data_IF_016028396320
#
_entry.id   IF_016028396320
#
_cell.length_a   1.000
_cell.length_b   1.000
_cell.length_c   1.000
_cell.angle_alpha   90.00
_cell.angle_beta   90.00
_cell.angle_gamma   90.00
#
_symmetry.space_group_name_H-M   'P 1'
#
loop_
_entity.id
_entity.type
_entity.pdbx_description
1 polymer ?
#
# COMPACT_ATOMS: atom_id res chain seq x y z
N UNK A 1 -52.52 57.28 3.27
CA UNK A 1 -51.23 56.51 2.62
C UNK A 1 -50.43 56.34 3.24
N UNK A 2 -49.86 55.07 3.45
CA UNK A 2 -48.35 54.60 4.01
C UNK A 2 -47.78 53.88 3.23
N UNK A 3 -46.68 53.71 2.61
CA UNK A 3 -45.79 52.90 1.78
C UNK A 3 -44.94 51.57 2.60
N UNK A 4 -45.14 50.66 2.70
CA UNK A 4 -44.73 49.66 3.36
C UNK A 4 -43.84 49.37 2.42
N UNK A 5 -42.25 49.57 2.20
CA UNK A 5 -41.36 48.85 1.68
C UNK A 5 -40.66 47.47 2.15
N UNK A 6 -41.14 46.39 0.94
CA UNK A 6 -40.31 45.09 1.88
C UNK A 6 -38.74 44.85 1.31
N UNK A 7 -38.31 44.62 1.98
CA UNK A 7 -36.45 44.30 2.03
C UNK A 7 -36.76 43.14 1.57
N UNK A 8 -36.30 42.38 0.32
CA UNK A 8 -36.29 40.78 -0.03
C UNK A 8 -34.38 40.62 0.42
N UNK A 9 -34.81 40.07 1.64
CA UNK A 9 -32.80 39.62 1.67
C UNK A 9 -32.72 38.21 0.49
N UNK A 10 -32.22 38.31 0.03
CA UNK A 10 -31.33 37.01 -0.83
C UNK A 10 -30.33 36.38 -0.14
N UNK A 11 -30.56 35.45 0.55
CA UNK A 11 -29.41 34.62 0.87
C UNK A 11 -28.65 33.90 -0.08
N UNK A 12 -27.73 34.35 -1.13
CA UNK A 12 -26.64 33.72 -2.02
C UNK A 12 -25.97 32.81 -0.98
N UNK A 13 -26.04 31.58 -1.05
CA UNK A 13 -24.92 30.30 -0.17
C UNK A 13 -24.22 30.15 -1.25
N UNK A 14 -22.99 30.92 -0.95
CA UNK A 14 -21.64 30.52 -1.86
C UNK A 14 -21.26 28.95 -1.29
N UNK A 15 -21.69 28.15 -1.99
CA UNK A 15 -20.90 26.93 -1.98
C UNK A 15 -19.36 27.03 -2.74
N UNK A 16 -18.23 27.26 -1.57
CA UNK A 16 -17.34 27.48 -2.10
C UNK A 16 -17.02 25.67 -2.74
N UNK A 17 -16.88 25.34 -4.14
CA UNK A 17 -16.39 24.22 -4.93
C UNK A 17 -14.89 24.34 -4.35
N UNK A 18 -14.36 23.94 -3.77
CA UNK A 18 -12.90 23.44 -3.46
C UNK A 18 -12.85 22.68 -4.82
N UNK A 19 -11.52 22.98 -5.40
CA UNK A 19 -11.16 22.34 -6.25
C UNK A 19 -10.37 21.84 -5.99
N UNK A 20 -11.09 20.25 -5.77
CA UNK A 20 -10.33 18.73 -5.40
C UNK A 20 -9.97 18.58 -6.72
N UNK A 21 -8.73 19.45 -7.57
CA UNK A 21 -7.56 19.08 -8.28
C UNK A 21 -6.68 18.40 -7.47
N UNK A 22 -7.09 17.10 -6.96
CA UNK A 22 -6.45 15.85 -6.83
C UNK A 22 -5.88 15.48 -8.34
N UNK A 23 -4.85 16.26 -8.37
CA UNK A 23 -4.25 15.42 -9.54
C UNK A 23 -4.18 13.97 -9.82
N UNK A 24 -4.86 13.36 -10.28
CA UNK A 24 -4.42 12.12 -10.84
C UNK A 24 -2.96 11.97 -11.42
N UNK A 25 -2.18 12.39 -10.29
CA UNK A 25 -0.81 11.23 -11.32
C UNK A 25 -0.90 10.53 -12.02
N UNK A 26 -0.82 10.14 -13.27
CA UNK A 26 -0.76 9.42 -14.70
C UNK A 26 0.64 8.72 -14.07
N UNK A 27 0.72 7.29 -13.97
CA UNK A 27 1.61 6.89 -13.48
C UNK A 27 2.30 6.31 -15.11
N UNK A 28 3.32 6.44 -15.68
CA UNK A 28 3.67 6.43 -17.15
C UNK A 28 4.98 5.78 -16.64
N UNK A 29 5.48 4.73 -16.16
CA UNK A 29 6.58 4.01 -16.19
C UNK A 29 6.06 2.60 -17.47
N UNK A 30 6.72 3.31 -18.32
CA UNK A 30 7.72 2.00 -19.28
C UNK A 30 8.68 1.17 -18.62
N UNK A 31 8.29 0.99 -17.85
CA UNK A 31 9.79 -0.48 -17.09
C UNK A 31 8.93 -2.00 -17.19
N UNK A 32 9.87 -3.01 -17.25
CA UNK A 32 9.57 -4.24 -17.80
C UNK A 32 8.65 -4.44 -18.58
N UNK A 33 7.75 -3.40 -19.62
CA UNK A 33 7.05 -2.97 -20.22
C UNK A 33 5.57 -3.54 -19.56
N UNK A 34 5.80 -3.24 -18.59
CA UNK A 34 4.55 -3.20 -17.64
C UNK A 34 4.20 -1.26 -17.43
N UNK A 35 2.47 -1.25 -17.85
CA UNK A 35 1.92 -0.13 -17.54
C UNK A 35 0.77 -0.17 -17.11
N UNK A 36 0.79 0.88 -15.59
CA UNK A 36 -0.95 0.76 -15.03
C UNK A 36 -1.56 2.24 -16.38
N UNK A 37 -2.37 1.33 -16.75
CA UNK A 37 -3.30 2.34 -17.52
C UNK A 37 -4.56 2.82 -16.05
N UNK A 38 -4.45 3.99 -16.41
CA UNK A 38 -5.80 5.20 -15.44
C UNK A 38 -5.61 4.71 -13.97
N UNK A 39 -4.74 5.40 -13.14
CA UNK A 39 -4.40 4.85 -11.75
C UNK A 39 -4.20 6.82 -11.74
N UNK A 40 -5.17 7.25 -11.69
CA UNK A 40 -5.27 8.42 -10.53
C UNK A 40 -5.16 8.22 -9.33
N UNK A 41 -4.58 8.80 -8.32
CA UNK A 41 -4.66 8.62 -6.75
C UNK A 41 -5.91 8.89 -6.56
N UNK A 42 -6.85 7.67 -6.12
CA UNK A 42 -8.14 7.95 -5.95
C UNK A 42 -8.94 8.29 -4.34
N UNK A 43 -7.44 8.48 -3.56
CA UNK A 43 -7.92 8.19 -1.98
C UNK A 43 -7.06 7.39 -1.37
N UNK A 44 -7.15 7.48 -0.04
CA UNK A 44 -6.36 6.75 0.86
C UNK A 44 -7.44 5.12 0.79
N UNK A 45 -7.02 4.02 0.81
CA UNK A 45 -7.20 2.73 0.55
C UNK A 45 -6.25 1.82 0.03
N UNK A 46 -6.82 0.66 -0.54
CA UNK A 46 -5.77 -0.21 -0.84
C UNK A 46 -6.02 -0.31 -2.84
N UNK A 47 -5.00 -0.62 -3.13
CA UNK A 47 -4.94 -0.35 -4.40
C UNK A 47 -4.55 -1.78 -5.04
N UNK A 48 -5.01 -2.70 -6.06
CA UNK A 48 -4.74 -3.74 -6.35
C UNK A 48 -4.49 -3.79 -8.15
N UNK A 49 -3.08 -3.95 -8.57
CA UNK A 49 -2.63 -3.97 -9.90
C UNK A 49 -2.43 -5.53 -10.19
N UNK A 50 -2.61 -6.07 -11.14
CA UNK A 50 -2.39 -7.21 -11.71
C UNK A 50 -2.34 -7.01 -13.44
N UNK A 51 -0.74 -7.39 -13.68
CA UNK A 51 -0.45 -7.03 -14.53
C UNK A 51 -0.65 -8.39 -15.88
N UNK A 52 -1.14 -8.24 -17.14
CA UNK A 52 -1.21 -9.29 -18.28
C UNK A 52 -0.37 -9.14 -18.87
N UNK A 53 0.11 -10.15 -20.03
CA UNK A 53 1.44 -10.40 -20.34
C UNK A 53 2.15 -9.69 -21.54
N UNK A 54 0.86 -8.60 -21.53
CA UNK A 54 1.37 -7.27 -22.53
C UNK A 54 2.36 -6.17 -21.70
N UNK A 55 1.94 -6.39 -20.13
CA UNK A 55 1.86 -5.64 -18.96
C UNK A 55 1.16 -4.53 -18.63
N UNK A 56 0.24 -4.54 -19.38
CA UNK A 56 -0.95 -3.48 -18.42
C UNK A 56 -1.78 -4.61 -17.52
N UNK A 57 -1.83 -3.41 -16.97
CA UNK A 57 -3.16 -3.65 -15.73
C UNK A 57 -4.13 -2.78 -15.45
N UNK A 58 -5.33 -3.26 -15.31
CA UNK A 58 -6.84 -2.47 -14.56
C UNK A 58 -6.09 -2.56 -13.10
N UNK A 59 -6.19 -1.45 -11.85
CA UNK A 59 -5.95 -1.32 -10.54
C UNK A 59 -7.80 -1.27 -10.07
N UNK A 60 -7.54 -2.39 -9.41
CA UNK A 60 -8.72 -2.55 -8.33
C UNK A 60 -8.51 -1.72 -7.66
N UNK A 61 -9.73 -0.37 -6.88
CA UNK A 61 -9.56 0.23 -5.31
C UNK A 61 -10.24 0.03 -4.80
N UNK A 62 -9.90 0.05 -3.10
CA UNK A 62 -11.19 -0.33 -2.03
C UNK A 62 -10.49 0.56 -1.42
N UNK A 63 -11.85 1.76 -0.82
CA UNK A 63 -11.36 2.97 -0.13
C UNK A 63 -11.41 2.24 1.54
N UNK A 64 -10.35 3.35 2.16
CA UNK A 64 -9.70 2.89 3.41
C UNK A 64 -11.36 3.19 4.19
N UNK A 65 -11.86 3.72 4.23
CA UNK A 65 -13.14 3.46 5.19
C UNK A 65 -13.96 1.69 5.49
N UNK A 66 -13.91 1.48 3.91
CA UNK A 66 -14.53 0.17 3.64
C UNK A 66 -12.81 -0.83 4.73
N UNK A 67 -12.46 -0.42 4.35
CA UNK A 67 -10.63 -1.35 4.96
C UNK A 67 -11.09 -1.05 6.25
N UNK A 68 -11.68 -0.03 7.25
CA UNK A 68 -11.72 0.21 8.38
C UNK A 68 -13.10 -0.42 9.08
N UNK A 69 -13.80 -0.57 8.18
CA UNK A 69 -15.48 -1.02 9.14
C UNK A 69 -15.22 -2.27 8.76
N UNK A 70 -14.30 -3.02 8.11
CA UNK A 70 -14.08 -4.69 8.40
C UNK A 70 -13.71 -5.52 9.35
N UNK A 71 -14.90 -4.96 10.36
CA UNK A 71 -15.05 -5.99 11.73
C UNK A 71 -15.02 -7.72 11.57
N UNK A 72 -14.40 -8.03 10.72
CA UNK A 72 -13.87 -9.31 10.81
C UNK A 72 -13.27 -9.18 11.93
N UNK A 73 -13.57 -10.17 13.23
CA UNK A 73 -12.20 -10.79 14.07
C UNK A 73 -11.29 -11.05 13.92
N UNK A 74 -10.38 -9.82 13.81
CA UNK A 74 -8.38 -10.23 14.07
C UNK A 74 -9.07 -11.12 14.67
N UNK A 75 -9.00 -12.71 14.10
CA UNK A 75 -8.98 -14.15 15.01
C UNK A 75 -7.48 -13.16 16.12
N UNK A 76 -7.60 -13.01 17.47
CA UNK A 76 -6.41 -12.73 18.76
C UNK A 76 -5.12 -13.48 18.24
N UNK A 77 -4.42 -12.67 16.74
CA UNK A 77 -3.01 -12.55 17.09
C UNK A 77 -2.50 -12.68 17.74
N UNK A 78 -1.93 -13.43 19.00
CA UNK A 78 -1.27 -13.43 20.09
C UNK A 78 -0.04 -11.97 19.57
N UNK A 79 -0.03 -11.71 20.36
CA UNK A 79 1.19 -10.48 20.41
C UNK A 79 2.73 -10.94 19.39
N UNK A 80 2.95 -11.02 19.00
CA UNK A 80 3.63 -11.67 17.54
C UNK A 80 4.34 -11.87 18.67
N UNK A 81 4.28 -13.46 19.16
CA UNK A 81 5.07 -14.14 20.33
C UNK A 81 6.53 -14.62 19.66
N UNK A 82 7.33 -14.25 19.91
CA UNK A 82 8.63 -13.88 19.08
C UNK A 82 8.55 -15.07 17.69
N UNK A 83 8.36 -14.77 16.91
CA UNK A 83 8.80 -15.51 14.83
C UNK A 83 9.68 -16.29 15.60
N UNK A 84 9.61 -17.65 16.01
CA UNK A 84 10.50 -18.42 16.01
C UNK A 84 9.94 -19.60 14.77
N UNK A 85 9.45 -19.13 13.25
CA UNK A 85 9.42 -20.57 12.59
C UNK A 85 10.79 -20.00 11.74
N UNK A 86 11.94 -20.04 12.30
CA UNK A 86 12.99 -20.76 11.75
C UNK A 86 14.07 -21.73 12.48
N UNK A 87 13.37 -22.86 11.64
CA UNK A 87 13.81 -24.27 11.50
C UNK A 87 14.76 -24.27 10.52
N UNK A 88 14.96 -23.72 9.39
CA UNK A 88 16.08 -23.11 8.69
C UNK A 88 16.85 -22.01 8.28
N UNK A 89 17.69 -21.97 8.90
CA UNK A 89 18.77 -21.14 8.96
C UNK A 89 18.53 -19.57 9.29
N UNK A 90 19.15 -18.62 9.71
CA UNK A 90 19.61 -17.44 10.07
C UNK A 90 19.76 -16.94 8.57
N UNK A 91 18.63 -16.98 7.89
CA UNK A 91 18.70 -15.99 6.30
C UNK A 91 19.12 -14.37 6.88
N UNK A 92 20.09 -14.19 6.64
CA UNK A 92 20.60 -12.43 6.81
C UNK A 92 19.68 -11.95 5.47
N UNK A 93 18.49 -11.21 6.14
CA UNK A 93 18.04 -10.51 5.50
C UNK A 93 18.65 -9.16 5.32
N UNK A 94 18.55 -8.17 4.20
CA UNK A 94 19.42 -6.96 3.97
C UNK A 94 18.37 -5.98 3.42
N UNK A 95 17.28 -5.46 4.14
CA UNK A 95 16.64 -4.25 3.76
C UNK A 95 17.14 -3.29 2.93
N UNK A 96 16.89 -2.81 2.07
CA UNK A 96 16.87 -1.50 1.63
C UNK A 96 16.27 -0.38 1.80
N UNK A 97 17.24 0.63 2.05
CA UNK A 97 16.59 1.72 2.93
C UNK A 97 16.92 3.33 2.14
N UNK A 98 15.78 3.81 2.58
CA UNK A 98 15.61 5.28 1.87
C UNK A 98 16.02 6.21 3.38
N UNK A 99 17.40 5.94 3.43
CA UNK A 99 17.69 7.27 4.50
C UNK A 99 17.52 8.85 4.82
N UNK A 100 17.35 9.01 3.69
CA UNK A 100 17.03 10.47 3.35
C UNK A 100 15.66 10.64 3.99
N UNK A 101 14.73 9.74 3.69
CA UNK A 101 13.65 9.91 4.39
C UNK A 101 12.62 8.94 5.32
N UNK A 102 11.60 10.24 5.57
CA UNK A 102 11.36 9.58 7.11
C UNK A 102 9.92 9.82 6.89
N UNK A 103 8.66 8.70 7.51
CA UNK A 103 7.67 8.80 7.78
C UNK A 103 6.73 8.82 9.19
N UNK A 104 5.88 9.43 9.11
CA UNK A 104 5.05 9.16 10.61
C UNK A 104 4.94 7.58 10.90
N UNK A 105 5.27 6.93 11.98
CA UNK A 105 4.88 5.98 12.29
C UNK A 105 3.76 5.11 12.82
N UNK A 106 3.06 6.18 12.87
CA UNK A 106 1.12 5.67 13.29
C UNK A 106 0.62 5.58 11.83
N UNK A 107 0.79 6.46 11.16
CA UNK A 107 0.02 6.24 9.59
C UNK A 107 1.07 5.13 9.21
N UNK A 108 2.32 4.99 9.06
CA UNK A 108 2.33 3.69 8.37
C UNK A 108 2.32 2.24 8.70
N UNK A 109 1.80 2.53 10.32
CA UNK A 109 1.71 1.09 10.79
C UNK A 109 0.49 0.87 10.55
N UNK A 110 -0.43 1.92 10.37
CA UNK A 110 -1.85 1.55 9.98
C UNK A 110 -1.66 0.95 8.28
N UNK A 111 -0.90 1.88 7.71
CA UNK A 111 -0.62 0.78 5.93
C UNK A 111 -0.71 -0.43 6.09
N UNK A 112 0.80 -0.34 6.86
CA UNK A 112 1.11 -1.49 6.70
C UNK A 112 0.07 -2.59 7.40
N UNK A 113 -0.65 -2.59 8.23
CA UNK A 113 -1.35 -3.57 8.76
C UNK A 113 -3.01 -3.68 7.92
N UNK A 114 -2.76 -2.77 7.57
CA UNK A 114 -4.21 -3.21 6.32
C UNK A 114 -3.61 -3.64 4.98
N UNK A 115 -2.15 -3.47 4.19
CA UNK A 115 -1.93 -4.01 3.66
C UNK A 115 -1.62 -5.82 3.90
N UNK A 116 -1.22 -5.72 4.75
CA UNK A 116 -0.84 -7.38 5.72
C UNK A 116 -2.46 -7.98 5.53
N UNK A 117 -3.84 -7.19 6.24
CA UNK A 117 -4.94 -7.82 6.02
C UNK A 117 -5.31 -7.98 4.49
N UNK A 118 -5.40 -6.93 3.49
CA UNK A 118 -5.50 -7.30 2.04
C UNK A 118 -4.92 -8.39 1.51
N UNK A 119 -3.70 -8.24 1.98
CA UNK A 119 -2.87 -9.14 1.68
C UNK A 119 -3.52 -10.52 1.80
N UNK A 120 -3.89 -11.23 2.98
CA UNK A 120 -4.14 -12.39 3.25
C UNK A 120 -5.53 -12.60 3.03
N UNK A 121 -6.11 -11.57 3.17
CA UNK A 121 -7.55 -11.90 2.35
C UNK A 121 -7.89 -12.10 0.67
N UNK A 122 -7.19 -12.06 0.09
CA UNK A 122 -7.03 -12.29 -1.02
C UNK A 122 -7.51 -13.15 -1.68
N UNK A 123 -8.14 -13.57 -2.58
CA UNK A 123 -8.28 -15.06 -3.35
C UNK A 123 -9.12 -15.89 -2.36
N UNK A 124 -10.34 -15.27 -1.65
CA UNK A 124 -10.33 -16.22 -0.46
C UNK A 124 -10.02 -16.62 0.84
N UNK A 125 -9.00 -15.62 1.34
CA UNK A 125 -8.53 -15.94 2.44
C UNK A 125 -7.56 -16.83 2.26
N UNK A 126 -6.78 -17.45 1.08
CA UNK A 126 -5.77 -17.27 0.82
C UNK A 126 -4.55 -16.75 0.72
N UNK A 127 -4.51 -15.53 0.50
CA UNK A 127 -3.52 -14.84 0.26
C UNK A 127 -2.62 -14.99 -1.03
N UNK A 128 -3.63 -15.80 -1.89
CA UNK A 128 -3.05 -15.98 -3.21
C UNK A 128 -2.90 -15.02 -4.03
N UNK A 129 -1.55 -14.59 -4.76
CA UNK A 129 -1.48 -13.78 -5.80
C UNK A 129 -0.31 -14.08 -6.93
N UNK A 130 -0.85 -13.77 -8.07
CA UNK A 130 -0.17 -14.22 -9.45
C UNK A 130 1.15 -13.60 -9.82
N UNK A 131 2.08 -14.13 -10.29
CA UNK A 131 3.27 -13.02 -11.04
C UNK A 131 2.90 -12.21 -11.26
N UNK A 132 3.93 -10.61 -10.95
CA UNK A 132 3.36 -9.70 -11.45
C UNK A 132 1.89 -9.01 -11.29
N UNK A 133 1.56 -9.44 -9.52
CA UNK A 133 0.57 -8.74 -9.27
C UNK A 133 1.54 -7.36 -8.12
N UNK A 134 1.10 -6.06 -8.02
CA UNK A 134 1.29 -5.24 -6.60
C UNK A 134 0.02 -4.99 -6.28
N UNK A 135 0.28 -4.51 -4.95
CA UNK A 135 -0.37 -4.07 -4.21
C UNK A 135 -0.08 -3.28 -3.48
N UNK A 136 -0.72 -2.05 -2.90
CA UNK A 136 -0.35 -0.95 -2.30
C UNK A 136 -1.56 0.03 -1.38
N UNK A 137 -1.19 0.37 -0.15
CA UNK A 137 -1.90 0.54 0.17
C UNK A 137 -1.36 2.37 0.92
N UNK A 138 -2.13 2.98 0.81
CA UNK A 138 -2.11 4.85 1.22
C UNK A 138 -2.75 4.86 1.99
N UNK A 139 -2.23 5.76 3.24
CA UNK A 139 -2.72 6.79 4.68
C UNK A 139 -2.35 7.44 4.90
N UNK A 140 -2.81 8.33 4.94
CA UNK A 140 -2.43 9.94 5.14
C UNK A 140 -1.26 10.24 4.72
N UNK A 141 -1.02 10.20 3.74
CA UNK A 141 0.20 10.15 2.72
C UNK A 141 1.95 9.32 2.87
N UNK A 142 1.35 8.32 3.74
CA UNK A 142 2.23 7.05 3.59
C UNK A 142 1.76 5.90 2.79
N UNK A 143 2.73 4.98 2.63
CA UNK A 143 2.81 4.34 1.54
C UNK A 143 3.16 2.97 1.73
N UNK A 144 2.06 1.96 1.96
CA UNK A 144 2.72 0.52 2.03
C UNK A 144 2.51 -0.32 0.93
N UNK A 145 3.38 -1.00 0.37
CA UNK A 145 3.34 -1.79 -1.13
C UNK A 145 3.91 -3.68 -0.71
N UNK A 146 3.37 -4.24 -1.80
CA UNK A 146 3.84 -5.56 -1.83
C UNK A 146 4.36 -5.56 -4.04
N UNK A 147 4.78 -6.10 -4.35
CA UNK A 147 5.18 -6.10 -5.68
C UNK A 147 5.59 -7.72 -5.60
N UNK A 148 4.89 -8.71 -6.67
CA UNK A 148 5.15 -9.87 -6.55
C UNK A 148 6.23 -10.23 -8.03
N UNK A 149 6.98 -10.68 -8.03
CA UNK A 149 7.92 -10.90 -9.11
C UNK A 149 7.82 -12.43 -9.69
N UNK A 150 7.22 -13.26 -9.11
CA UNK A 150 6.60 -14.66 -9.31
C UNK A 150 5.20 -14.66 -8.16
N UNK A 151 4.48 -15.64 -8.93
CA UNK A 151 3.43 -15.87 -8.03
C UNK A 151 3.65 -16.50 -6.48
N UNK A 152 3.04 -16.09 -5.68
CA UNK A 152 3.16 -16.10 -4.17
C UNK A 152 1.81 -15.89 -3.56
N UNK A 153 1.94 -16.78 -1.81
CA UNK A 153 0.94 -16.89 -0.84
C UNK A 153 1.35 -15.71 0.01
N UNK A 154 0.90 -14.46 0.16
CA UNK A 154 0.80 -13.27 0.75
C UNK A 154 0.24 -13.44 2.54
N UNK A 155 0.53 -14.12 2.96
CA UNK A 155 -0.04 -14.09 4.81
C UNK A 155 0.13 -13.15 5.21
N UNK A 156 -0.43 -12.66 5.61
CA UNK A 156 -0.51 -11.39 7.05
C UNK A 156 1.23 -11.22 7.81
N UNK A 157 1.06 -12.54 8.33
CA UNK A 157 2.87 -13.03 9.17
C UNK A 157 3.66 -12.54 8.28
N UNK A 158 3.46 -12.91 6.80
CA UNK A 158 4.48 -12.61 5.88
C UNK A 158 4.78 -11.33 5.45
N UNK A 159 3.69 -10.75 5.44
CA UNK A 159 4.04 -9.25 5.31
C UNK A 159 4.22 -7.88 6.26
N UNK A 160 3.79 -8.98 7.53
CA UNK A 160 4.42 -7.99 8.82
C UNK A 160 5.93 -8.18 9.37
N UNK A 161 5.88 -9.82 8.66
CA UNK A 161 7.72 -9.78 8.82
C UNK A 161 8.71 -9.44 7.91
N UNK A 162 8.34 -9.15 6.86
CA UNK A 162 8.92 -7.88 5.79
C UNK A 162 8.97 -6.80 6.38
N UNK A 163 7.67 -5.87 6.58
CA UNK A 163 7.89 -4.62 7.31
C UNK A 163 8.76 -4.92 8.38
N UNK A 164 8.69 -5.72 9.51
CA UNK A 164 9.59 -5.81 10.54
C UNK A 164 10.89 -5.58 10.16
N UNK A 165 11.67 -6.66 9.20
CA UNK A 165 12.63 -6.66 8.78
C UNK A 165 13.09 -5.27 8.39
N UNK A 166 12.82 -4.49 7.75
CA UNK A 166 12.63 -3.33 7.27
C UNK A 166 12.62 -2.48 8.82
N UNK A 167 11.92 -2.36 9.50
CA UNK A 167 12.06 -1.62 11.02
C UNK A 167 13.18 -1.98 11.59
N UNK A 168 13.84 -3.03 11.58
CA UNK A 168 14.81 -3.70 12.68
C UNK A 168 16.26 -3.20 11.82
N UNK A 169 16.25 -3.09 10.68
CA UNK A 169 17.09 -2.39 9.43
C UNK A 169 17.82 -0.88 9.58
N UNK A 170 16.44 -0.95 8.78
CA UNK A 170 16.38 1.37 8.31
C UNK A 170 15.97 2.10 9.53
N UNK A 171 15.41 1.52 10.71
CA UNK A 171 14.74 2.27 11.71
C UNK A 171 13.06 2.41 11.64
N UNK A 172 12.52 2.71 12.56
CA UNK A 172 11.26 2.66 12.59
C UNK A 172 10.69 3.36 12.01
N UNK A 173 10.76 4.94 11.69
CA UNK A 173 10.31 6.07 10.75
C UNK A 173 11.11 5.79 9.08
N UNK A 174 11.94 5.26 9.06
CA UNK A 174 12.42 5.02 7.74
C UNK A 174 11.90 4.36 6.51
N UNK A 175 12.04 5.00 5.29
CA UNK A 175 11.66 4.30 4.63
C UNK A 175 11.98 3.09 4.10
N UNK A 176 11.89 2.11 2.92
CA UNK A 176 12.42 1.04 2.85
C UNK A 176 11.68 -0.17 2.34
N UNK A 177 12.43 -0.95 1.78
CA UNK A 177 11.71 -2.33 1.36
C UNK A 177 12.68 -3.56 1.53
N UNK A 178 12.24 -4.68 2.09
CA UNK A 178 12.86 -6.07 1.74
C UNK A 178 12.64 -6.63 0.86
N UNK A 179 13.60 -7.77 0.35
CA UNK A 179 13.08 -8.67 -0.90
C UNK A 179 13.96 -9.73 -0.97
N UNK A 180 12.95 -10.46 -1.08
CA UNK A 180 13.58 -12.25 -0.82
C UNK A 180 12.97 -12.92 -2.10
N UNK A 181 14.04 -14.12 -2.29
CA UNK A 181 13.92 -14.41 -3.50
C UNK A 181 14.33 -16.64 -3.13
N UNK A 182 13.23 -17.25 -3.30
CA UNK A 182 13.08 -18.86 -2.93
C UNK A 182 13.70 -18.46 -1.78
N UNK A 183 12.97 -17.55 -0.61
CA UNK A 183 13.38 -17.29 0.93
C UNK A 183 12.03 -16.38 1.45
N UNK A 184 11.73 -16.43 2.54
CA UNK A 184 11.46 -15.65 3.69
C UNK A 184 9.70 -15.62 3.29
N UNK A 185 9.95 -17.41 3.46
CA UNK A 185 8.06 -17.78 2.68
C UNK A 185 7.93 -17.28 1.33
N UNK A 186 8.56 -16.63 0.56
CA UNK A 186 8.15 -16.22 -0.92
C UNK A 186 9.27 -17.03 -1.78
N UNK A 187 8.55 -16.94 -3.29
CA UNK A 187 8.92 -17.32 -4.16
C UNK A 187 9.82 -16.16 -4.84
N UNK A 188 9.38 -14.50 -4.91
CA UNK A 188 9.92 -13.36 -5.38
C UNK A 188 9.09 -12.45 -5.26
N UNK A 189 9.71 -12.05 -4.18
CA UNK A 189 8.55 -10.55 -3.47
C UNK A 189 9.77 -9.66 -3.04
N UNK A 190 8.90 -8.11 -3.40
CA UNK A 190 9.89 -7.09 -2.67
C UNK A 190 8.25 -6.57 -1.26
N UNK A 191 8.52 -6.08 -0.38
CA UNK A 191 7.58 -5.68 0.60
C UNK A 191 8.18 -4.72 1.61
N UNK A 192 7.42 -3.33 1.12
CA UNK A 192 8.25 -2.24 1.93
C UNK A 192 7.62 -1.02 2.30
N UNK A 193 7.66 -0.07 2.46
CA UNK A 193 7.06 1.44 2.82
C UNK A 193 8.02 2.38 2.25
N UNK A 194 6.35 3.47 1.88
CA UNK A 194 7.10 4.72 1.43
C UNK A 194 5.95 5.42 1.55
N UNK A 195 6.35 6.61 0.74
CA UNK A 195 5.05 8.09 1.14
C UNK A 195 4.40 8.54 -0.53
N UNK A 196 3.46 9.00 -0.38
CA UNK A 196 2.57 8.99 -1.47
C UNK A 196 3.28 9.53 -2.64
N UNK A 197 3.93 9.64 -3.88
CA UNK A 197 4.80 10.59 -5.06
C UNK A 197 6.04 9.65 -5.20
N UNK A 198 6.14 8.93 -4.24
CA UNK A 198 7.59 8.04 -4.34
C UNK A 198 7.42 7.00 -5.96
N UNK A 199 8.26 6.25 -6.11
CA UNK A 199 8.43 5.05 -7.12
C UNK A 199 8.62 4.19 -5.85
N UNK A 200 7.75 2.62 -6.62
CA UNK A 200 8.09 1.33 -6.05
C UNK A 200 7.62 0.71 -6.69
N UNK A 201 7.91 -0.53 -6.84
CA UNK A 201 7.66 -2.02 -7.92
C UNK A 201 8.48 -1.71 -9.28
N UNK A 202 9.78 -0.49 -9.34
CA UNK A 202 10.28 -0.36 -10.77
C UNK A 202 11.00 -0.91 -10.88
N UNK A 203 11.98 -0.70 -12.02
CA UNK A 203 13.17 -1.60 -12.05
C UNK A 203 14.25 -1.69 -11.91
N UNK A 204 14.49 -0.50 -11.26
CA UNK A 204 15.80 0.23 -10.65
C UNK A 204 15.18 -0.04 -8.85
N UNK A 205 13.50 -0.37 -8.67
CA UNK A 205 13.72 -0.81 -6.80
C UNK A 205 14.10 -2.49 -7.04
N UNK A 206 15.28 -2.87 -7.57
CA UNK A 206 15.97 -3.95 -7.16
C UNK A 206 16.95 -3.39 -6.48
N UNK A 207 16.97 -3.86 -5.07
CA UNK A 207 17.90 -3.57 -3.95
C UNK A 207 18.91 -4.15 -4.11
N UNK A 208 19.96 -3.04 -4.61
CA UNK A 208 21.34 -2.76 -4.57
C UNK A 208 22.18 -3.84 -3.81
#
# INVERSE_FOLDING_TARGET
>A
MKTIILVTTLLVTSALGLPNKLQARTWTDAELGLEIRNVGFQGDGFYLAIFDDKGSAEVKFTPMDELLNTTAPVADASPAGGISARKGGIVKRAPTCDSDHHGNWGNMDIANIRLAENAAANDGGTGYYPKNAWGWVFYANEASFFCNYEANYLTYSIVIDFQTAVSNHCGQTTYGYDRCENDCGVRSAAIGRTWYGNNFCTSDFRGS
#
